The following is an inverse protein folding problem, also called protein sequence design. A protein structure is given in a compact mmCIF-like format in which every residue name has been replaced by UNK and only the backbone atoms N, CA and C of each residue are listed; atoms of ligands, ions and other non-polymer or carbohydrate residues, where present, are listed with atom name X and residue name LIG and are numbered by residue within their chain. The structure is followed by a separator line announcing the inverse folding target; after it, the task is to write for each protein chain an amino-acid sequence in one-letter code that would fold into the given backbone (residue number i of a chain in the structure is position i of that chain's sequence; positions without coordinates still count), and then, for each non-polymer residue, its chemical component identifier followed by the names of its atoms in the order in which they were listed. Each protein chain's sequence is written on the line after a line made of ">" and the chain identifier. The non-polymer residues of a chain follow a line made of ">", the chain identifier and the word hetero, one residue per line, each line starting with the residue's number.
data_IF_057010981320
#
_entry.id   IF_057010981320
#
_cell.length_a   1.000
_cell.length_b   1.000
_cell.length_c   1.000
_cell.angle_alpha   90.00
_cell.angle_beta   90.00
_cell.angle_gamma   90.00
#
_symmetry.space_group_name_H-M   'P 1'
#
loop_
_entity.id
_entity.type
_entity.pdbx_description
1 polymer ?
#
# COMPACT_ATOMS: atom_id res chain seq x y z
N UNK A 1 28.10 14.00 -13.26
CA UNK A 1 27.25 13.92 -12.09
C UNK A 1 25.91 13.17 -12.25
N UNK A 2 26.03 12.60 -13.27
CA UNK A 2 24.63 11.96 -13.17
C UNK A 2 24.69 10.31 -12.68
N UNK A 3 25.70 9.81 -12.04
CA UNK A 3 25.81 8.32 -11.05
C UNK A 3 25.21 8.71 -10.29
N UNK A 4 25.42 9.37 -9.60
CA UNK A 4 24.80 9.56 -8.00
C UNK A 4 23.30 9.98 -7.69
N UNK A 5 23.03 10.34 -8.72
CA UNK A 5 21.06 10.45 -9.40
C UNK A 5 20.58 9.23 -9.51
N UNK A 6 21.59 8.72 -10.41
CA UNK A 6 20.43 7.21 -10.28
C UNK A 6 20.86 6.29 -9.76
N UNK A 7 21.60 6.56 -8.63
CA UNK A 7 22.05 4.84 -7.50
C UNK A 7 21.13 5.80 -6.57
N UNK A 8 20.57 6.91 -6.05
CA UNK A 8 19.92 7.75 -5.36
C UNK A 8 18.57 7.49 -5.71
N UNK A 9 17.99 7.35 -7.04
CA UNK A 9 16.48 6.90 -7.66
C UNK A 9 16.33 5.50 -7.16
N UNK A 10 17.27 4.47 -7.73
CA UNK A 10 17.49 3.20 -7.08
C UNK A 10 17.24 2.77 -5.84
N UNK A 11 18.18 3.55 -5.11
CA UNK A 11 17.88 3.27 -3.64
C UNK A 11 16.50 3.61 -3.05
N UNK A 12 16.20 4.81 -4.18
CA UNK A 12 14.59 5.46 -2.89
C UNK A 12 13.61 4.27 -3.47
N UNK A 13 13.64 3.66 -4.99
CA UNK A 13 12.48 2.59 -5.57
C UNK A 13 12.84 1.67 -4.19
N UNK A 14 13.84 1.16 -4.03
CA UNK A 14 14.14 -0.33 -3.23
C UNK A 14 13.67 0.02 -1.63
N UNK A 15 13.83 1.24 -1.26
CA UNK A 15 12.61 1.12 0.34
C UNK A 15 11.79 1.59 0.33
N UNK A 16 11.07 2.24 -0.59
CA UNK A 16 9.52 2.65 -1.35
C UNK A 16 9.04 1.23 -0.98
N UNK A 17 9.71 0.56 -2.30
CA UNK A 17 8.86 -0.80 -1.85
C UNK A 17 8.97 -1.67 -0.86
N UNK A 18 10.44 -1.75 0.02
CA UNK A 18 10.35 -2.08 1.37
C UNK A 18 9.08 -1.50 2.56
N UNK A 19 9.21 -0.42 2.39
CA UNK A 19 8.10 0.28 3.20
C UNK A 19 6.91 -0.58 3.04
N UNK A 20 6.15 -0.77 1.88
CA UNK A 20 4.52 -0.85 1.36
C UNK A 20 5.04 -2.62 1.88
N UNK A 21 5.92 -3.40 2.00
CA UNK A 21 5.72 -5.00 2.05
C UNK A 21 5.77 -4.83 4.00
N UNK A 22 6.61 -3.89 4.41
CA UNK A 22 5.75 -3.80 5.78
C UNK A 22 4.77 -3.58 6.45
N UNK A 23 4.45 -2.53 5.48
CA UNK A 23 2.71 -2.00 5.79
C UNK A 23 1.83 -3.59 5.83
N UNK A 24 1.83 -4.00 4.30
CA UNK A 24 1.28 -5.07 4.09
C UNK A 24 1.59 -6.56 5.50
N UNK A 25 2.58 -6.67 5.68
CA UNK A 25 2.61 -7.73 6.54
C UNK A 25 1.91 -7.12 8.07
N UNK A 26 2.50 -5.62 8.37
CA UNK A 26 2.04 -5.29 10.01
C UNK A 26 0.15 -5.48 9.44
N UNK A 27 -0.41 -4.80 8.53
CA UNK A 27 -1.98 -5.41 8.08
C UNK A 27 -2.28 -6.94 8.18
N UNK A 28 -1.51 -7.81 7.59
CA UNK A 28 -2.10 -9.13 7.76
C UNK A 28 -1.52 -9.79 9.23
N UNK A 29 -0.76 -9.49 10.12
CA UNK A 29 -0.80 -9.65 11.53
C UNK A 29 -1.72 -8.86 12.28
N UNK A 30 -1.80 -7.71 12.00
CA UNK A 30 -3.56 -7.18 12.59
C UNK A 30 -4.44 -7.99 12.33
N UNK A 31 -4.77 -8.55 11.22
CA UNK A 31 -5.60 -8.89 10.94
C UNK A 31 -6.48 -7.62 9.97
N UNK A 32 -6.26 -6.49 9.24
CA UNK A 32 -6.51 -5.58 8.74
C UNK A 32 -7.13 -6.27 7.68
N UNK A 33 -8.19 -5.83 7.00
CA UNK A 33 -8.41 -5.94 5.26
C UNK A 33 -7.87 -4.57 4.91
N UNK A 34 -7.62 -5.15 3.17
CA UNK A 34 -7.54 -4.08 2.25
C UNK A 34 -8.64 -4.50 1.18
N UNK A 35 -9.24 -3.21 1.02
CA UNK A 35 -10.25 -3.02 0.27
C UNK A 35 -9.76 -1.64 -1.38
N UNK A 36 -9.79 -2.29 -2.71
CA UNK A 36 -8.86 -1.52 -3.26
C UNK A 36 -9.90 -1.57 -4.76
N UNK A 37 -10.58 -0.47 -4.52
CA UNK A 37 -11.67 -0.14 -5.89
C UNK A 37 -13.09 -0.37 -5.18
N UNK A 38 -13.25 -0.25 -4.20
CA UNK A 38 -14.29 -0.94 -3.32
C UNK A 38 -14.69 -2.77 -3.47
N UNK A 39 -13.41 -3.21 -3.87
CA UNK A 39 -13.09 -4.79 -4.00
C UNK A 39 -12.28 -5.09 -2.42
N UNK A 40 -12.95 -5.72 -1.51
CA UNK A 40 -12.03 -6.59 -0.59
C UNK A 40 -11.38 -7.58 -1.68
N UNK A 41 -10.12 -7.42 -1.17
CA UNK A 41 -9.13 -8.49 -1.30
C UNK A 41 -8.02 -9.19 -0.37
N UNK A 42 -7.62 -10.31 -0.85
CA UNK A 42 -7.35 -11.38 -0.10
C UNK A 42 -5.80 -11.50 0.08
N UNK A 43 -4.86 -11.72 1.15
CA UNK A 43 -3.62 -11.61 1.43
C UNK A 43 -3.00 -13.06 0.39
N UNK A 44 -3.79 -13.59 0.29
CA UNK A 44 -3.14 -14.92 -0.22
C UNK A 44 -3.51 -14.79 -2.16
N UNK A 45 -4.71 -14.76 -2.54
CA UNK A 45 -4.58 -14.09 -4.18
C UNK A 45 -4.46 -13.19 -4.89
N UNK A 46 -4.81 -12.04 -4.32
CA UNK A 46 -4.46 -10.79 -4.32
C UNK A 46 -2.70 -9.98 -4.25
N UNK A 47 -1.92 -10.89 -3.27
CA UNK A 47 -0.49 -10.49 -2.73
C UNK A 47 -0.22 -9.31 -3.94
N UNK A 48 0.09 -9.79 -4.99
CA UNK A 48 1.06 -8.74 -6.12
C UNK A 48 0.08 -7.86 -6.40
N UNK A 49 -0.97 -7.67 -6.42
CA UNK A 49 -1.79 -6.73 -7.10
C UNK A 49 -1.72 -5.47 -5.41
N UNK A 50 -1.95 -5.93 -4.65
CA UNK A 50 -1.96 -5.31 -3.12
C UNK A 50 -0.42 -4.32 -3.48
N UNK A 51 0.94 -5.24 -3.23
CA UNK A 51 2.24 -4.94 -3.53
C UNK A 51 1.81 -3.58 -4.34
N UNK A 52 1.74 -3.77 -5.98
CA UNK A 52 1.42 -2.77 -6.84
C UNK A 52 0.62 -1.60 -6.28
N UNK A 53 -0.94 -1.91 -5.56
CA UNK A 53 -1.54 -0.93 -5.72
C UNK A 53 -0.71 0.30 -4.55
N UNK A 54 -0.27 -0.30 -3.44
CA UNK A 54 0.65 0.27 -2.56
C UNK A 54 2.13 1.18 -3.46
N UNK A 55 2.64 0.64 -4.13
CA UNK A 55 3.63 1.46 -4.61
C UNK A 55 3.05 2.24 -5.80
N UNK A 56 1.46 2.15 -6.01
CA UNK A 56 1.35 3.53 -7.31
C UNK A 56 0.81 4.53 -6.41
N UNK A 57 0.98 5.64 -6.72
CA UNK A 57 0.76 7.28 -6.11
C UNK A 57 -0.27 7.88 -6.43
N UNK A 58 -1.28 7.23 -7.84
CA UNK A 58 -2.84 7.42 -8.02
C UNK A 58 -3.56 7.29 -6.59
N UNK A 59 -2.97 6.33 -6.14
CA UNK A 59 -4.39 5.41 -5.01
C UNK A 59 -4.25 6.63 -3.57
N UNK A 60 -5.43 6.74 -2.90
CA UNK A 60 -4.98 7.42 -2.22
C UNK A 60 -5.59 6.71 -0.89
N UNK A 61 -4.87 6.37 0.21
CA UNK A 61 -5.08 5.56 1.10
C UNK A 61 -5.76 6.34 2.26
N UNK A 62 -6.67 5.48 3.02
CA UNK A 62 -7.73 6.02 3.73
C UNK A 62 -7.89 4.65 5.17
N UNK A 63 -7.52 4.72 5.91
CA UNK A 63 -7.70 4.28 7.36
C UNK A 63 -8.68 3.95 8.21
N UNK A 64 -9.91 2.87 7.84
CA UNK A 64 -10.94 2.57 8.75
C UNK A 64 -10.84 1.99 10.04
N UNK A 65 -11.10 2.42 11.41
CA UNK A 65 -11.80 2.22 12.41
C UNK A 65 -12.64 1.80 12.56
N UNK A 66 -12.69 0.58 13.49
CA UNK A 66 -13.94 -0.22 14.29
C UNK A 66 -14.38 1.16 15.30
N UNK A 67 -15.62 0.19 16.11
CA UNK A 67 -16.34 1.22 17.37
C UNK A 67 -15.02 1.43 18.40
N UNK A 68 -13.79 0.70 18.66
CA UNK A 68 -13.34 1.07 19.64
C UNK A 68 -12.23 2.38 19.04
N UNK A 69 -11.87 2.17 17.78
CA UNK A 69 -10.95 3.39 17.27
C UNK A 69 -9.92 2.04 16.79
N UNK A 70 -9.85 0.70 17.01
CA UNK A 70 -8.59 0.34 16.14
C UNK A 70 -8.81 0.05 14.76
N UNK A 71 -8.03 0.26 14.19
CA UNK A 71 -7.92 0.16 12.22
C UNK A 71 -8.32 -1.51 12.19
N UNK A 72 -9.16 -1.55 11.12
CA UNK A 72 -9.78 -2.59 10.80
C UNK A 72 -9.53 -3.23 9.53
N UNK A 73 -9.59 -2.01 8.46
CA UNK A 73 -9.05 -1.96 7.04
C UNK A 73 -8.52 -0.59 6.74
N UNK A 74 -7.97 -1.15 5.62
CA UNK A 74 -7.26 -0.06 4.34
C UNK A 74 -8.08 -0.07 3.44
N UNK A 75 -8.64 1.42 2.79
CA UNK A 75 -8.93 1.73 1.64
C UNK A 75 -7.93 1.90 0.52
N UNK A 76 -7.95 1.64 -0.65
CA UNK A 76 -7.20 2.12 -1.25
C UNK A 76 -8.01 2.74 -3.06
N UNK A 77 -8.60 4.05 -2.91
CA UNK A 77 -9.09 4.44 -4.30
C UNK A 77 -8.05 5.29 -5.27
N UNK A 78 -8.65 4.84 -6.24
CA UNK A 78 -7.77 5.67 -7.12
C UNK A 78 -8.26 7.14 -7.35
N UNK A 79 -7.76 7.85 -6.84
CA UNK A 79 -7.77 9.55 -7.33
C UNK A 79 -7.93 10.08 -8.74
N UNK A 80 -9.38 10.38 -9.15
CA UNK A 80 -9.57 10.56 -10.49
C UNK A 80 -9.18 12.12 -10.28
N UNK A 81 -8.07 12.16 -10.97
CA UNK A 81 -7.69 13.56 -11.78
C UNK A 81 -9.07 14.36 -12.51
N UNK A 82 -9.43 14.69 -12.71
CA UNK A 82 -10.39 15.68 -12.96
C UNK A 82 -10.35 16.83 -13.96
#
# INVERSE_FOLDING_TARGET
>A
MLIRETIAHQKRDENYYKGNIEEMIWAQDLGISFVIDNRTCSYVNDYHFICNILSDDSYMRDYIPDEQGKIIQIRLDKVSNY
#
